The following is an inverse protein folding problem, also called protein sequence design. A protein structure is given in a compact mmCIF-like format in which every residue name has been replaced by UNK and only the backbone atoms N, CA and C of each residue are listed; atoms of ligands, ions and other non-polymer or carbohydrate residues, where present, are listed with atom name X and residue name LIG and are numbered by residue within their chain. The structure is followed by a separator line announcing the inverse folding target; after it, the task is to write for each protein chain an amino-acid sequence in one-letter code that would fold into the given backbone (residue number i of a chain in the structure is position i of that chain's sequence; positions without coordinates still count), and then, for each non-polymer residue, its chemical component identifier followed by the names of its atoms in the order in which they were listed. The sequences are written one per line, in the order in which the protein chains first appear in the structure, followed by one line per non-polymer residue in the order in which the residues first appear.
data_IF_649618696722
#
_entry.id   IF_649618696722
#
_cell.length_a   1.000
_cell.length_b   1.000
_cell.length_c   1.000
_cell.angle_alpha   90.00
_cell.angle_beta   90.00
_cell.angle_gamma   90.00
#
_symmetry.space_group_name_H-M   'P 1'
#
loop_
_entity.id
_entity.type
_entity.pdbx_description
1 polymer ?
#
# COMPACT_ATOMS: atom_id res chain seq x y z
N UNK A 1 -25.37 -29.81 32.82
CA UNK A 1 -26.36 -29.32 32.21
C UNK A 1 -25.78 -28.16 31.40
N UNK A 2 -26.29 -28.09 29.73
CA UNK A 2 -25.27 -27.61 28.92
C UNK A 2 -24.95 -26.40 28.42
N UNK A 3 -24.10 -26.30 27.71
CA UNK A 3 -23.49 -25.09 27.55
C UNK A 3 -24.28 -24.52 26.17
N UNK A 4 -24.32 -23.53 26.01
CA UNK A 4 -24.78 -23.05 24.20
C UNK A 4 -23.59 -22.10 24.27
N UNK A 5 -22.49 -22.67 23.08
CA UNK A 5 -22.03 -22.29 22.12
C UNK A 5 -22.74 -21.41 20.71
N UNK A 6 -22.58 -20.21 20.63
CA UNK A 6 -23.21 -19.94 18.98
C UNK A 6 -21.81 -19.86 18.18
N UNK A 7 -22.95 -20.55 17.11
CA UNK A 7 -21.35 -20.86 15.68
C UNK A 7 -21.99 -20.04 14.88
N UNK A 8 -21.72 -19.23 14.05
CA UNK A 8 -22.51 -18.49 12.75
C UNK A 8 -20.57 -19.30 11.59
N UNK A 9 -20.46 -20.19 11.51
CA UNK A 9 -21.28 -20.33 9.70
C UNK A 9 -20.35 -19.48 8.47
N UNK A 10 -18.88 -20.17 8.88
CA UNK A 10 -19.04 -20.71 7.13
C UNK A 10 -19.50 -20.01 5.33
N UNK A 11 -18.37 -19.28 5.18
CA UNK A 11 -18.50 -18.47 4.09
C UNK A 11 -18.19 -19.40 2.98
N UNK A 12 -18.65 -19.58 2.51
CA UNK A 12 -18.42 -20.98 0.79
C UNK A 12 -17.27 -20.47 0.04
N UNK A 13 -16.43 -21.04 -0.59
CA UNK A 13 -15.42 -21.30 -1.39
C UNK A 13 -15.91 -21.85 -2.73
N UNK A 14 -15.86 -20.75 -3.43
CA UNK A 14 -16.17 -20.99 -5.11
C UNK A 14 -15.20 -20.93 -6.13
N UNK A 15 -14.80 -21.66 -6.94
CA UNK A 15 -13.88 -22.27 -7.66
C UNK A 15 -13.60 -21.77 -8.76
N UNK A 16 -12.30 -21.49 -9.40
CA UNK A 16 -11.90 -20.78 -10.34
C UNK A 16 -11.99 -20.76 -11.33
N UNK A 17 -13.13 -20.34 -12.54
CA UNK A 17 -12.50 -20.68 -14.17
C UNK A 17 -12.29 -19.31 -14.61
N UNK A 18 -11.19 -19.59 -15.12
CA UNK A 18 -10.67 -18.70 -16.25
C UNK A 18 -11.32 -18.82 -17.30
N UNK A 19 -11.52 -17.91 -18.57
CA UNK A 19 -11.81 -18.10 -19.88
C UNK A 19 -10.73 -17.84 -20.55
N UNK A 20 -11.10 -18.71 -21.60
CA UNK A 20 -9.42 -18.14 -22.49
C UNK A 20 -9.27 -16.96 -23.71
N UNK A 21 -7.95 -16.65 -23.95
CA UNK A 21 -7.96 -14.99 -24.34
C UNK A 21 -8.04 -16.09 -26.02
N UNK A 22 -8.73 -15.21 -26.83
CA UNK A 22 -8.28 -15.32 -28.64
C UNK A 22 -7.49 -14.08 -28.87
N UNK A 23 -6.64 -15.06 -29.93
CA UNK A 23 -5.79 -13.56 -30.63
C UNK A 23 -6.75 -13.48 -31.49
N UNK A 24 -6.08 -11.57 -31.91
CA UNK A 24 -6.39 -11.30 -33.22
C UNK A 24 -5.70 -10.20 -33.27
N UNK A 25 -5.11 -10.46 -34.58
CA UNK A 25 -3.91 -9.90 -35.39
C UNK A 25 -3.69 -8.31 -35.33
N UNK A 26 -2.07 -7.97 -35.59
CA UNK A 26 -1.68 -6.77 -36.59
C UNK A 26 -1.79 -6.40 -37.10
N UNK A 27 -1.56 -5.51 -37.46
CA UNK A 27 -1.32 -4.30 -38.67
C UNK A 27 -1.19 -2.84 -38.81
N UNK A 28 -0.15 -2.27 -39.67
CA UNK A 28 0.67 -1.12 -38.99
C UNK A 28 0.66 0.01 -39.57
N UNK A 29 1.60 1.22 -38.74
CA UNK A 29 1.74 2.25 -39.30
C UNK A 29 1.30 3.69 -39.49
N UNK A 30 1.59 4.76 -39.40
CA UNK A 30 1.80 5.80 -39.65
C UNK A 30 2.39 6.82 -38.59
N UNK A 31 3.79 7.03 -38.48
CA UNK A 31 4.15 8.41 -37.80
C UNK A 31 4.49 9.44 -38.83
N UNK A 32 4.01 11.02 -38.33
CA UNK A 32 4.41 12.27 -38.25
C UNK A 32 3.74 13.41 -37.21
N UNK A 33 4.38 14.73 -37.29
CA UNK A 33 4.45 14.94 -35.36
C UNK A 33 3.57 16.09 -35.22
N UNK A 34 2.90 15.67 -33.61
CA UNK A 34 2.11 16.81 -33.54
C UNK A 34 2.97 18.17 -33.04
N UNK A 35 2.28 19.40 -33.47
CA UNK A 35 2.47 20.59 -33.50
C UNK A 35 2.31 20.70 -32.07
N UNK A 36 3.33 21.41 -31.06
CA UNK A 36 2.51 21.88 -29.24
C UNK A 36 1.94 23.27 -30.06
N UNK A 37 0.23 23.65 -30.11
CA UNK A 37 0.02 24.15 -29.59
C UNK A 37 -0.56 24.90 -28.32
N UNK A 38 0.20 25.67 -27.90
CA UNK A 38 0.04 26.44 -26.40
C UNK A 38 -1.55 26.72 -26.09
N UNK A 39 -1.94 25.98 -25.69
CA UNK A 39 -3.56 26.39 -25.15
C UNK A 39 -3.15 27.52 -23.71
N UNK A 40 -3.65 28.38 -23.73
CA UNK A 40 -3.84 29.46 -22.85
C UNK A 40 -4.72 28.48 -22.06
N UNK A 41 -4.38 28.01 -20.32
CA UNK A 41 -5.65 27.74 -19.48
C UNK A 41 -6.42 28.24 -18.93
N UNK A 42 -7.84 29.08 -19.00
CA UNK A 42 -8.77 30.27 -18.25
C UNK A 42 -9.38 29.19 -17.48
N UNK A 43 -9.84 28.69 -16.23
CA UNK A 43 -10.69 27.80 -15.79
C UNK A 43 -10.22 27.19 -14.37
N UNK A 44 -11.09 27.85 -13.67
CA UNK A 44 -11.44 26.92 -12.02
C UNK A 44 -10.23 26.20 -11.38
N UNK A 45 -9.11 27.00 -10.58
CA UNK A 45 -8.27 26.44 -9.27
C UNK A 45 -9.29 25.37 -8.52
N UNK A 46 -9.00 24.51 -8.80
CA UNK A 46 -9.13 23.49 -8.39
C UNK A 46 -7.60 22.76 -7.63
N UNK A 47 -7.16 23.60 -6.66
CA UNK A 47 -6.15 23.69 -6.47
C UNK A 47 -5.70 22.23 -6.17
N UNK A 48 -4.09 21.65 -6.86
CA UNK A 48 -3.74 21.17 -7.00
C UNK A 48 -2.94 20.42 -5.47
N UNK A 49 -3.99 19.25 -5.05
CA UNK A 49 -3.26 18.75 -3.66
C UNK A 49 -2.08 19.36 -3.08
N UNK A 50 -2.21 19.96 -2.12
CA UNK A 50 -0.71 20.62 -1.78
C UNK A 50 -0.33 19.61 -0.85
N UNK A 51 0.81 18.97 -0.85
CA UNK A 51 1.68 17.78 0.06
C UNK A 51 1.18 18.27 1.49
N UNK A 52 0.58 19.72 1.47
CA UNK A 52 0.65 20.09 3.25
C UNK A 52 -0.52 19.67 3.68
N UNK A 53 -1.66 19.49 2.79
CA UNK A 53 -3.28 19.37 2.92
C UNK A 53 -3.47 17.60 2.75
N UNK A 54 -2.31 16.70 2.49
CA UNK A 54 -3.09 15.36 2.70
C UNK A 54 -3.01 14.77 4.16
N UNK A 55 -1.67 15.33 4.71
CA UNK A 55 -2.02 14.58 6.28
C UNK A 55 -3.32 15.28 6.86
N UNK A 56 -3.96 16.35 6.65
CA UNK A 56 -5.28 16.52 7.00
C UNK A 56 -6.25 15.66 6.79
N UNK A 57 -6.20 15.28 5.00
CA UNK A 57 -7.51 14.37 4.52
C UNK A 57 -7.36 13.04 5.18
N UNK A 58 -5.99 12.80 5.49
CA UNK A 58 -5.74 11.19 6.25
C UNK A 58 -6.66 11.45 7.31
N UNK A 59 -6.37 12.62 7.88
CA UNK A 59 -7.07 12.75 9.29
C UNK A 59 -8.24 12.58 9.43
N UNK A 60 -8.84 13.00 8.40
CA UNK A 60 -10.70 13.22 8.27
C UNK A 60 -10.74 11.49 8.02
N UNK A 61 -9.91 10.90 7.37
CA UNK A 61 -10.69 9.71 6.99
C UNK A 61 -10.50 8.40 8.34
N UNK A 62 -9.17 8.77 9.29
CA UNK A 62 -9.35 8.43 10.42
C UNK A 62 -10.30 8.77 11.60
N UNK A 63 -10.97 9.81 11.64
CA UNK A 63 -11.43 10.89 12.38
C UNK A 63 -12.58 10.17 13.39
N UNK A 64 -13.23 9.03 12.88
CA UNK A 64 -14.27 7.84 14.14
C UNK A 64 -13.53 6.68 14.06
N UNK A 65 -12.19 6.19 14.00
CA UNK A 65 -11.38 5.18 14.30
C UNK A 65 -10.50 5.49 15.67
N UNK A 66 -10.42 4.18 16.05
CA UNK A 66 -9.40 4.26 17.55
C UNK A 66 -7.83 4.39 16.99
N UNK A 67 -7.10 5.55 17.38
CA UNK A 67 -5.71 5.51 16.87
C UNK A 67 -4.87 6.18 18.12
N UNK A 68 -3.99 5.90 17.73
CA UNK A 68 -2.66 6.48 18.72
C UNK A 68 -2.64 7.97 18.01
N UNK A 69 -1.84 8.18 19.49
CA UNK A 69 -1.13 10.14 19.14
C UNK A 69 -0.59 9.84 17.68
N UNK A 70 -0.42 11.00 17.28
CA UNK A 70 1.32 11.33 16.42
C UNK A 70 2.25 11.18 17.10
N UNK A 71 3.13 10.37 16.48
CA UNK A 71 4.70 10.34 17.31
C UNK A 71 5.69 12.15 17.34
N UNK A 72 5.28 12.46 16.53
CA UNK A 72 5.36 13.84 16.09
C UNK A 72 6.93 13.63 15.09
N UNK A 73 7.21 15.12 14.94
CA UNK A 73 8.51 15.24 14.19
C UNK A 73 10.06 14.71 14.15
N UNK A 74 10.39 14.90 15.55
CA UNK A 74 10.95 14.65 16.03
C UNK A 74 11.58 12.80 15.97
N UNK A 75 10.90 12.22 16.75
CA UNK A 75 10.89 10.74 16.40
C UNK A 75 10.84 9.92 15.28
N UNK A 76 10.05 11.01 14.03
CA UNK A 76 9.78 10.92 12.70
C UNK A 76 11.75 10.51 12.52
N UNK A 77 12.08 11.69 12.59
CA UNK A 77 13.74 12.27 11.85
C UNK A 77 14.08 11.34 12.52
N UNK A 78 14.13 10.88 13.90
CA UNK A 78 15.06 10.18 14.43
C UNK A 78 15.37 8.42 14.33
N UNK A 79 13.74 8.09 14.02
CA UNK A 79 13.99 6.79 13.10
C UNK A 79 14.43 7.32 11.70
N UNK A 80 14.32 8.11 10.60
CA UNK A 80 14.78 8.21 9.40
C UNK A 80 16.53 8.32 9.63
N UNK A 81 17.27 8.85 10.60
CA UNK A 81 18.38 9.24 10.61
C UNK A 81 19.00 7.67 11.37
N UNK A 82 17.96 6.92 12.20
CA UNK A 82 18.74 5.64 12.79
C UNK A 82 18.66 4.30 11.37
N UNK A 83 17.66 4.22 10.26
CA UNK A 83 17.82 3.45 9.38
C UNK A 83 18.50 3.84 8.25
N UNK A 84 18.86 5.18 8.00
CA UNK A 84 19.61 5.71 6.95
C UNK A 84 18.59 6.39 5.60
N UNK A 85 17.30 6.44 6.08
CA UNK A 85 15.95 6.60 5.22
C UNK A 85 15.33 7.33 5.39
N UNK A 86 14.66 8.16 4.01
CA UNK A 86 13.71 8.93 3.87
C UNK A 86 12.43 8.41 3.75
N UNK A 87 11.38 8.69 4.65
CA UNK A 87 9.70 8.03 4.60
C UNK A 87 9.32 8.72 3.50
N UNK A 88 8.52 8.36 2.53
CA UNK A 88 7.73 8.57 1.60
C UNK A 88 6.57 9.49 2.47
N UNK A 89 6.33 10.31 1.74
CA UNK A 89 5.15 10.97 1.90
C UNK A 89 3.81 10.20 1.04
N UNK A 90 2.80 10.60 1.51
CA UNK A 90 2.37 11.54 2.70
C UNK A 90 2.80 10.44 3.96
N UNK A 91 3.04 9.14 4.08
CA UNK A 91 3.05 8.59 5.68
C UNK A 91 4.46 9.07 6.38
N UNK A 92 5.07 10.18 6.24
CA UNK A 92 6.13 10.46 6.71
C UNK A 92 5.12 11.80 7.41
N UNK A 93 4.35 12.51 7.07
CA UNK A 93 3.88 13.74 7.34
C UNK A 93 2.90 12.89 8.19
N UNK A 94 2.22 11.76 7.88
CA UNK A 94 1.25 10.85 8.45
C UNK A 94 1.79 10.62 10.01
N UNK A 95 2.66 10.10 10.34
CA UNK A 95 3.22 9.86 11.28
C UNK A 95 3.31 10.86 11.98
N UNK A 96 4.14 11.76 12.02
CA UNK A 96 4.52 12.83 12.39
C UNK A 96 3.37 13.56 12.93
N UNK A 97 2.18 13.96 12.26
CA UNK A 97 1.07 14.82 12.46
C UNK A 97 -0.13 14.29 12.94
N UNK A 98 -0.72 13.04 12.18
CA UNK A 98 -1.98 11.91 12.46
C UNK A 98 -1.25 11.35 13.02
N UNK A 99 -0.95 10.00 13.49
CA UNK A 99 -0.81 9.21 14.03
C UNK A 99 0.15 7.87 13.78
N UNK A 100 0.71 7.66 15.21
CA UNK A 100 1.62 6.69 15.36
C UNK A 100 0.97 5.28 15.36
N UNK A 101 0.48 5.20 14.33
CA UNK A 101 -0.23 3.87 14.51
C UNK A 101 -1.66 3.17 14.97
N UNK A 102 -2.74 2.83 14.50
CA UNK A 102 -4.41 2.46 14.19
C UNK A 102 -4.28 0.98 14.65
N UNK A 103 -4.77 0.93 15.95
CA UNK A 103 -5.15 -0.59 16.30
C UNK A 103 -6.18 -1.10 15.67
N UNK A 104 -7.65 -0.46 15.17
CA UNK A 104 -8.55 -0.57 14.56
C UNK A 104 -8.26 -0.55 13.22
N UNK A 105 -6.59 -0.64 12.32
CA UNK A 105 -6.67 -0.61 10.79
C UNK A 105 -6.30 0.76 9.90
N UNK A 106 -6.44 0.24 8.98
CA UNK A 106 -5.82 -1.34 8.49
C UNK A 106 -4.27 -1.54 8.46
N UNK A 107 -4.24 -2.57 8.36
CA UNK A 107 -4.81 -4.17 7.68
C UNK A 107 -5.81 -4.53 9.10
N UNK A 108 -6.40 -5.60 9.09
CA UNK A 108 -7.08 -6.38 10.23
C UNK A 108 -6.54 -6.33 11.34
N UNK A 109 -5.29 -6.58 11.81
CA UNK A 109 -4.48 -6.46 12.99
C UNK A 109 -3.85 -4.79 13.24
N UNK A 110 -4.06 -3.82 12.67
CA UNK A 110 -4.37 -2.61 13.07
C UNK A 110 -2.50 -2.09 12.34
N UNK A 111 -2.97 -0.73 12.01
CA UNK A 111 -1.65 0.13 11.62
C UNK A 111 -0.25 -0.10 12.77
N UNK A 112 1.25 -0.26 11.72
CA UNK A 112 1.66 -0.08 12.82
C UNK A 112 2.33 1.28 12.95
N UNK A 113 2.89 1.87 14.20
CA UNK A 113 3.55 2.79 14.58
C UNK A 113 5.13 2.78 14.32
N UNK A 114 5.95 3.66 14.79
CA UNK A 114 7.17 4.12 14.36
C UNK A 114 8.11 2.83 15.19
N UNK A 115 7.48 1.92 16.39
CA UNK A 115 7.99 1.25 16.61
C UNK A 115 8.02 0.10 16.53
N UNK A 116 7.02 -0.39 15.54
CA UNK A 116 6.97 -1.71 14.66
C UNK A 116 7.77 -1.59 13.01
N UNK A 117 7.88 -0.17 12.38
CA UNK A 117 7.84 -0.10 11.19
C UNK A 117 9.11 -1.00 10.64
N UNK A 118 10.28 -2.06 11.28
CA UNK A 118 10.99 -3.04 10.83
C UNK A 118 10.25 -4.23 10.64
N UNK A 119 9.28 -4.22 11.11
CA UNK A 119 8.28 -5.71 10.94
C UNK A 119 9.04 -6.82 11.74
N UNK A 120 8.89 -7.94 11.58
CA UNK A 120 9.34 -9.19 12.42
C UNK A 120 11.01 -9.88 11.87
N UNK A 121 10.82 -9.37 10.54
CA UNK A 121 12.17 -10.07 10.01
C UNK A 121 13.77 -9.40 10.31
N UNK A 122 14.37 -9.71 10.80
CA UNK A 122 15.61 -9.26 11.39
C UNK A 122 16.44 -8.95 10.09
N UNK A 123 16.74 -9.87 9.00
CA UNK A 123 17.33 -9.26 8.22
C UNK A 123 17.34 -8.15 7.07
N UNK A 124 16.24 -7.52 7.49
CA UNK A 124 15.65 -6.67 6.68
C UNK A 124 16.32 -5.06 6.46
N UNK A 125 16.81 -4.87 5.65
CA UNK A 125 17.55 -3.49 5.67
C UNK A 125 17.08 -2.16 4.82
N UNK A 126 16.23 -1.43 5.50
CA UNK A 126 15.68 -0.45 5.07
C UNK A 126 16.39 0.62 4.12
N UNK A 127 17.61 0.98 4.27
CA UNK A 127 18.27 1.79 2.80
C UNK A 127 18.64 0.56 1.94
N UNK A 128 18.60 -0.62 2.24
CA UNK A 128 18.99 -1.73 0.30
C UNK A 128 17.94 -1.35 -0.44
N UNK A 129 17.84 -1.15 -1.56
CA UNK A 129 16.41 -1.07 -2.09
C UNK A 129 15.54 -2.38 -2.25
N UNK A 130 14.75 -2.35 -2.57
CA UNK A 130 13.70 -3.45 -2.86
C UNK A 130 13.43 -3.48 -3.60
N UNK A 131 13.62 -5.31 -3.72
CA UNK A 131 14.38 -5.95 -4.93
C UNK A 131 13.39 -6.20 -6.18
N UNK A 132 11.71 -5.76 -6.12
CA UNK A 132 10.68 -6.30 -6.68
C UNK A 132 10.34 -5.18 -7.82
N UNK A 133 10.43 -5.55 -8.76
CA UNK A 133 10.06 -4.34 -10.24
C UNK A 133 7.90 -4.65 -10.34
N UNK A 134 7.96 -5.99 -10.18
CA UNK A 134 6.56 -6.51 -10.81
C UNK A 134 6.19 -7.73 -9.48
N UNK A 135 5.08 -8.07 -9.84
CA UNK A 135 4.55 -8.83 -8.81
C UNK A 135 4.51 -10.27 -9.07
N UNK A 136 5.11 -11.23 -8.20
CA UNK A 136 5.83 -12.20 -8.36
C UNK A 136 5.18 -13.55 -7.01
N UNK A 137 5.67 -14.62 -7.69
CA UNK A 137 5.36 -16.02 -6.82
C UNK A 137 6.45 -16.30 -6.53
N UNK A 138 6.53 -16.65 -5.43
CA UNK A 138 7.51 -17.35 -4.81
C UNK A 138 8.16 -19.41 -5.09
N UNK A 139 9.25 -19.19 -5.44
CA UNK A 139 9.92 -20.40 -5.94
C UNK A 139 10.36 -21.16 -4.96
N UNK A 140 10.66 -22.34 -5.33
CA UNK A 140 11.05 -23.47 -3.90
C UNK A 140 13.22 -23.33 -4.45
N UNK A 141 13.35 -22.24 -5.66
CA UNK A 141 14.72 -22.24 -5.43
C UNK A 141 15.30 -21.25 -4.89
N UNK A 142 14.33 -19.85 -5.13
CA UNK A 142 14.73 -18.71 -4.86
C UNK A 142 14.06 -18.03 -3.18
N UNK A 143 12.98 -18.83 -2.93
CA UNK A 143 12.03 -18.49 -1.99
C UNK A 143 11.42 -17.39 -2.12
N UNK A 144 11.36 -16.57 -0.66
CA UNK A 144 10.72 -15.12 -0.64
C UNK A 144 11.84 -14.07 -0.68
N UNK A 145 11.27 -13.33 -1.26
CA UNK A 145 12.00 -11.73 -1.49
C UNK A 145 12.30 -11.36 0.04
N UNK A 146 13.62 -11.12 0.43
CA UNK A 146 13.86 -9.96 1.63
C UNK A 146 13.07 -8.57 1.71
N UNK A 147 12.01 -8.34 2.82
CA UNK A 147 11.91 -7.29 2.96
C UNK A 147 12.62 -5.60 2.88
N UNK A 148 14.08 -6.24 2.34
CA UNK A 148 14.62 -4.93 2.17
C UNK A 148 14.27 -3.62 1.55
N UNK A 149 14.04 -2.49 1.52
CA UNK A 149 13.54 -1.19 1.58
C UNK A 149 12.00 -1.24 1.75
N UNK A 150 11.71 -1.87 2.79
CA UNK A 150 10.05 -1.44 3.10
C UNK A 150 10.11 -1.32 4.35
N UNK A 151 8.99 -0.67 4.81
CA UNK A 151 8.55 -0.71 6.49
C UNK A 151 7.47 -1.71 6.41
N UNK A 152 7.18 -2.19 7.69
CA UNK A 152 5.72 -3.03 7.96
C UNK A 152 4.32 -2.16 8.46
N UNK A 153 3.30 -2.21 7.17
CA UNK A 153 2.43 -1.52 7.44
C UNK A 153 1.60 -2.29 8.52
N UNK A 154 1.26 -3.67 8.81
CA UNK A 154 0.51 -4.37 9.10
C UNK A 154 0.03 -6.02 8.43
N UNK A 155 -0.93 -6.53 9.11
CA UNK A 155 -0.96 -7.48 8.52
C UNK A 155 -2.25 -7.92 9.04
N UNK A 156 -2.68 -8.80 7.78
CA UNK A 156 -4.32 -9.34 7.36
C UNK A 156 -4.29 -10.71 8.46
N UNK A 157 -3.42 -10.88 8.74
CA UNK A 157 -2.95 -12.77 9.03
C UNK A 157 -2.70 -13.65 8.05
N UNK A 158 -2.40 -14.46 8.46
CA UNK A 158 -1.88 -15.49 7.44
C UNK A 158 -1.07 -15.71 6.74
N UNK A 159 0.37 -15.03 6.82
CA UNK A 159 1.20 -14.28 6.02
C UNK A 159 1.39 -12.95 5.20
N UNK A 160 -0.43 -12.56 5.10
CA UNK A 160 -0.19 -11.43 4.41
C UNK A 160 -0.42 -10.30 5.41
N UNK A 161 1.09 -9.48 4.67
CA UNK A 161 1.90 -8.74 5.21
C UNK A 161 1.85 -7.22 4.43
N UNK A 162 0.91 -6.22 4.83
CA UNK A 162 0.79 -4.83 3.98
C UNK A 162 1.90 -4.15 3.96
N UNK A 163 3.31 -3.85 3.27
CA UNK A 163 4.12 -2.91 3.35
C UNK A 163 4.47 -1.63 2.50
N UNK A 164 5.00 -0.95 3.07
CA UNK A 164 5.46 0.38 2.07
C UNK A 164 6.93 0.82 1.67
N UNK A 165 7.07 0.54 0.35
CA UNK A 165 8.89 0.77 -0.48
C UNK A 165 9.12 2.06 0.06
N UNK A 166 10.16 2.19 1.06
CA UNK A 166 11.11 3.42 1.62
C UNK A 166 12.24 3.60 0.21
N UNK A 167 12.65 2.39 0.04
CA UNK A 167 13.83 2.40 -0.74
C UNK A 167 13.81 2.08 -2.54
N UNK A 168 14.12 2.13 -3.17
CA UNK A 168 14.34 1.46 -4.51
C UNK A 168 13.17 1.97 -5.65
N UNK A 169 12.65 1.46 -6.94
CA UNK A 169 12.10 2.03 -7.79
C UNK A 169 10.67 1.80 -7.71
N UNK A 170 10.15 1.23 -6.36
CA UNK A 170 8.87 1.34 -6.39
C UNK A 170 8.49 2.84 -5.10
N UNK A 171 9.70 3.15 -4.27
CA UNK A 171 8.84 4.46 -3.86
C UNK A 171 8.04 4.82 -3.43
N UNK A 172 7.71 4.90 -2.28
CA UNK A 172 5.96 5.28 -1.97
C UNK A 172 4.94 4.49 -2.18
N UNK A 173 5.36 3.24 -2.83
CA UNK A 173 3.65 2.34 -3.20
C UNK A 173 3.69 1.31 -1.72
N UNK A 174 2.84 0.95 -1.96
CA UNK A 174 2.26 -0.29 -1.15
C UNK A 174 1.97 -1.33 -1.71
N UNK A 175 2.64 -2.62 -1.25
CA UNK A 175 3.07 -3.75 -2.10
C UNK A 175 1.93 -5.00 -0.23
N UNK A 176 1.77 -5.93 -1.07
CA UNK A 176 0.95 -7.13 -0.12
C UNK A 176 2.20 -7.91 -0.23
N UNK A 177 2.62 -8.98 1.10
CA UNK A 177 3.09 -9.67 0.87
C UNK A 177 2.18 -10.92 1.48
N UNK A 178 2.76 -12.46 0.74
CA UNK A 178 2.09 -13.32 1.24
C UNK A 178 3.01 -14.84 1.32
N UNK A 179 2.50 -16.13 1.69
CA UNK A 179 3.08 -17.17 1.61
C UNK A 179 3.24 -17.63 0.51
N UNK A 180 2.67 -16.89 -0.58
CA UNK A 180 3.19 -17.66 -2.01
C UNK A 180 3.34 -16.57 -3.04
N UNK A 181 3.72 -15.34 -2.76
CA UNK A 181 3.81 -14.63 -3.55
C UNK A 181 4.00 -12.69 -2.73
N UNK A 182 4.78 -11.93 -3.85
CA UNK A 182 3.64 -10.61 -3.46
C UNK A 182 3.77 -9.96 -4.38
N UNK A 183 2.63 -8.58 -4.35
CA UNK A 183 2.25 -7.91 -5.32
C UNK A 183 1.71 -6.12 -4.97
N UNK A 184 2.24 -5.36 -5.95
CA UNK A 184 1.70 -4.00 -5.65
C UNK A 184 0.45 -3.51 -5.32
N UNK A 185 0.07 -2.81 -4.90
CA UNK A 185 -0.79 -2.32 -4.91
C UNK A 185 -1.61 -0.52 -5.32
N UNK A 186 -2.46 -0.65 -6.31
CA UNK A 186 -3.28 0.35 -6.83
C UNK A 186 -3.37 0.08 -8.30
N UNK A 187 -4.30 0.97 -8.50
CA UNK A 187 -4.85 0.86 -10.19
C UNK A 187 -4.15 1.13 -11.25
N UNK A 188 -2.67 1.31 -11.17
CA UNK A 188 -1.59 1.23 -12.23
C UNK A 188 -1.08 -0.19 -12.66
N UNK A 189 -1.55 -1.13 -11.42
CA UNK A 189 -1.17 -2.35 -11.42
C UNK A 189 -2.29 -3.50 -11.70
N UNK A 190 -3.52 -3.09 -11.88
CA UNK A 190 -4.56 -3.45 -12.74
C UNK A 190 -5.04 -4.58 -12.01
N UNK A 191 -4.74 -4.62 -10.14
CA UNK A 191 -5.26 -5.58 -9.41
C UNK A 191 -6.04 -5.25 -8.35
N UNK A 192 -6.62 -3.45 -8.25
CA UNK A 192 -7.65 -3.26 -7.37
C UNK A 192 -8.01 -1.39 -8.12
N UNK A 193 -9.42 -0.96 -8.12
CA UNK A 193 -9.23 0.60 -8.78
C UNK A 193 -8.78 1.59 -7.62
N UNK A 194 -8.51 0.76 -6.48
CA UNK A 194 -7.88 2.11 -5.69
C UNK A 194 -6.76 3.25 -6.51
N UNK A 195 -6.75 4.19 -5.73
CA UNK A 195 -4.93 4.80 -5.93
C UNK A 195 -4.04 4.32 -5.68
N UNK A 196 -2.89 4.68 -6.22
CA UNK A 196 -1.99 4.14 -5.49
C UNK A 196 -1.05 4.34 -4.19
N UNK A 197 -0.14 4.10 -3.55
CA UNK A 197 0.46 4.49 -2.52
C UNK A 197 0.09 4.79 -1.40
N UNK A 198 0.28 4.79 -0.25
CA UNK A 198 -0.07 5.14 1.09
C UNK A 198 -1.51 5.52 1.30
N UNK A 199 -1.82 6.79 1.25
CA UNK A 199 -2.71 7.61 0.97
C UNK A 199 -4.17 6.65 0.50
N UNK A 200 -3.80 6.26 -1.14
CA UNK A 200 -4.95 5.77 -1.39
C UNK A 200 -4.97 4.38 -1.20
N UNK A 201 -4.07 3.30 -0.42
CA UNK A 201 -4.53 2.17 0.24
C UNK A 201 -5.24 2.82 1.74
N UNK A 202 -5.01 3.80 2.59
CA UNK A 202 -5.71 4.20 3.98
C UNK A 202 -7.36 4.45 3.54
N UNK A 203 -7.15 5.25 2.37
CA UNK A 203 -8.80 5.39 1.69
C UNK A 203 -9.46 4.35 1.54
N UNK A 204 -8.58 3.34 0.52
CA UNK A 204 -9.63 2.42 0.51
C UNK A 204 -10.32 1.45 1.01
N UNK A 205 -8.82 0.97 2.39
CA UNK A 205 -9.90 0.33 3.62
C UNK A 205 -10.74 1.10 4.18
N UNK A 206 -10.86 2.66 4.27
CA UNK A 206 -11.71 3.14 5.09
C UNK A 206 -13.25 3.10 4.38
N UNK A 207 -13.35 2.85 3.27
CA UNK A 207 -14.33 2.76 2.22
C UNK A 207 -14.81 1.35 2.23
N UNK A 208 -13.85 0.38 3.19
CA UNK A 208 -14.92 -1.16 3.53
C UNK A 208 -14.89 -1.73 1.90
N UNK A 209 -13.97 -1.63 0.93
CA UNK A 209 -14.24 -2.45 -0.30
C UNK A 209 -13.11 -3.49 -0.51
N UNK A 210 -13.47 -4.68 -1.03
CA UNK A 210 -12.09 -5.81 -1.04
C UNK A 210 -11.00 -4.88 -1.96
N UNK A 211 -9.60 -5.74 -0.95
CA UNK A 211 -8.28 -5.20 -1.43
C UNK A 211 -8.18 -5.46 -3.00
N UNK A 212 -8.63 -6.32 -3.59
CA UNK A 212 -8.54 -6.77 -5.38
C UNK A 212 -9.76 -6.25 -5.44
N UNK A 213 -10.23 -5.55 -5.84
CA UNK A 213 -11.70 -5.33 -6.76
C UNK A 213 -11.77 -4.88 -8.16
N UNK A 214 -11.09 -4.60 -8.74
CA UNK A 214 -10.38 -4.88 -10.26
C UNK A 214 -11.02 -6.19 -10.80
N UNK A 215 -12.18 -5.82 -11.76
CA UNK A 215 -12.25 -7.21 -12.51
C UNK A 215 -11.96 -7.97 -13.19
#
# INVERSE_FOLDING_TARGET
MKHKSRIFSSQKKHAIGYPRLRCCDASPGITRPVAVASVLWSGTDVRADDPRDEPDALRAVLANVDRKPPAGWAAVRAFEAAHAIELPEPFRGFLASVSDGCPAGPPAYGLSGLGALTGPEADATLARPFPLTSARFWDEETGPAKGDGTVHLGTDGCAMDWRLVVTGEHRGHVWQFTDVGAQPFGRPFGYTTAEPGFGGWLRHWAAGRDWFDAD
#
